data_IF_856982032347
#
_entry.id   IF_856982032347
#
_cell.length_a   1.000
_cell.length_b   1.000
_cell.length_c   1.000
_cell.angle_alpha   90.00
_cell.angle_beta   90.00
_cell.angle_gamma   90.00
#
_symmetry.space_group_name_H-M   'P 1'
#
loop_
_entity.id
_entity.type
_entity.pdbx_description
1 polymer ?
#
# COMPACT_ATOMS: atom_id res chain seq x y z
N UNK A 1 -25.17 14.86 -13.31
CA UNK A 1 -23.46 14.88 -13.85
C UNK A 1 -22.97 13.66 -12.50
N UNK A 2 -22.06 12.96 -13.84
CA UNK A 2 -21.96 11.97 -13.75
C UNK A 2 -20.70 11.88 -12.46
N UNK A 3 -20.73 11.28 -11.30
CA UNK A 3 -20.06 11.31 -10.36
C UNK A 3 -18.59 10.71 -10.73
N UNK A 4 -18.37 9.81 -11.36
CA UNK A 4 -17.53 9.35 -12.40
C UNK A 4 -16.29 10.58 -13.10
N UNK A 5 -16.99 11.30 -14.08
CA UNK A 5 -16.62 12.37 -14.47
C UNK A 5 -16.20 13.84 -13.69
N UNK A 6 -16.47 13.60 -12.40
CA UNK A 6 -16.60 14.89 -11.67
C UNK A 6 -15.19 14.35 -10.69
N UNK A 7 -14.63 12.95 -10.67
CA UNK A 7 -13.97 12.54 -9.99
C UNK A 7 -12.51 12.60 -10.94
N UNK A 8 -12.53 12.08 -11.94
CA UNK A 8 -11.68 11.82 -12.86
C UNK A 8 -11.00 13.52 -13.40
N UNK A 9 -11.89 14.45 -13.25
CA UNK A 9 -11.76 15.94 -13.41
C UNK A 9 -10.75 16.62 -12.17
N UNK A 10 -11.29 15.88 -10.75
CA UNK A 10 -10.95 16.25 -9.67
C UNK A 10 -9.74 15.94 -9.30
N UNK A 11 -9.39 14.21 -9.96
CA UNK A 11 -7.75 14.02 -10.50
C UNK A 11 -7.12 14.64 -10.92
N UNK A 12 -7.31 14.92 -12.22
CA UNK A 12 -6.81 15.69 -12.90
C UNK A 12 -6.32 16.67 -12.99
N UNK A 13 -7.11 17.67 -12.43
CA UNK A 13 -6.81 18.95 -11.58
C UNK A 13 -6.23 18.62 -10.28
N UNK A 14 -5.73 17.69 -9.69
CA UNK A 14 -4.90 17.80 -8.35
C UNK A 14 -3.54 17.16 -9.44
N UNK A 15 -3.63 16.64 -10.24
CA UNK A 15 -2.44 15.89 -11.04
C UNK A 15 -1.90 16.98 -11.58
N UNK A 16 -2.38 18.03 -12.45
CA UNK A 16 -1.63 19.41 -12.79
C UNK A 16 -1.29 20.39 -11.73
N UNK A 17 -1.97 20.55 -10.26
CA UNK A 17 -1.79 21.29 -9.95
C UNK A 17 -0.21 21.37 -8.92
N UNK A 18 0.28 20.00 -8.71
CA UNK A 18 1.61 19.42 -8.11
C UNK A 18 2.26 18.97 -9.03
N UNK A 19 3.00 19.31 -9.62
CA UNK A 19 4.01 18.37 -10.43
C UNK A 19 4.77 17.61 -9.47
N UNK A 20 4.25 16.03 -9.24
CA UNK A 20 5.05 15.40 -8.85
C UNK A 20 5.81 14.55 -9.02
N UNK A 21 7.23 14.19 -8.17
CA UNK A 21 8.40 13.81 -8.67
C UNK A 21 8.31 12.05 -8.16
N UNK A 22 7.61 11.16 -8.70
CA UNK A 22 7.07 10.01 -8.71
C UNK A 22 8.87 9.04 -8.69
N UNK A 23 9.37 9.40 -9.69
CA UNK A 23 11.11 8.66 -9.24
C UNK A 23 11.56 9.26 -8.07
N UNK A 24 11.54 9.93 -7.22
CA UNK A 24 11.91 10.43 -5.88
C UNK A 24 11.10 9.76 -5.05
N UNK A 25 9.67 9.78 -5.43
CA UNK A 25 8.29 9.21 -4.17
C UNK A 25 8.29 7.22 -4.42
N UNK A 26 8.59 6.60 -5.74
CA UNK A 26 8.61 5.67 -5.89
C UNK A 26 10.11 4.92 -5.82
N UNK A 27 10.90 4.94 -4.95
CA UNK A 27 12.26 4.08 -4.39
C UNK A 27 12.60 3.17 -4.30
N UNK A 28 13.52 2.41 -4.77
CA UNK A 28 13.34 1.21 -4.90
C UNK A 28 14.72 0.94 -3.67
N UNK A 29 15.44 1.67 -3.20
CA UNK A 29 16.32 1.80 -2.08
C UNK A 29 15.40 1.37 -0.51
N UNK A 30 16.31 0.37 0.08
CA UNK A 30 15.49 0.71 1.19
C UNK A 30 17.01 1.69 2.36
N UNK A 31 16.33 1.90 3.15
CA UNK A 31 16.83 3.01 4.21
C UNK A 31 18.00 2.16 5.29
N UNK A 32 18.94 1.62 4.42
CA UNK A 32 19.87 1.44 5.79
C UNK A 32 21.12 1.86 5.17
N UNK A 33 20.99 2.22 6.99
CA UNK A 33 22.62 2.69 7.07
C UNK A 33 23.85 1.63 6.53
N UNK A 34 24.30 2.29 5.26
CA UNK A 34 25.06 1.50 5.00
C UNK A 34 24.87 0.95 3.62
N UNK A 35 24.17 0.45 3.22
CA UNK A 35 23.84 -0.21 2.07
C UNK A 35 23.43 -0.17 1.26
N UNK A 36 23.48 -0.11 0.10
CA UNK A 36 22.99 0.33 -1.80
C UNK A 36 22.63 -0.70 -2.47
N UNK A 37 21.68 -1.70 -1.41
CA UNK A 37 21.29 -2.80 -1.91
C UNK A 37 20.16 -2.38 -2.53
N UNK A 38 19.57 -2.31 -4.10
CA UNK A 38 18.73 -1.94 -5.35
C UNK A 38 17.51 -3.53 -4.06
N UNK A 39 16.16 -3.03 -4.42
CA UNK A 39 15.36 -3.84 -3.65
C UNK A 39 15.08 -5.39 -5.10
N UNK A 40 15.45 -5.20 -6.20
CA UNK A 40 14.87 -6.04 -6.98
C UNK A 40 16.32 -7.21 -7.62
N UNK A 41 16.06 -7.72 -6.75
CA UNK A 41 16.39 -8.92 -6.66
C UNK A 41 16.00 -10.43 -7.33
N UNK A 42 16.99 -11.44 -8.46
CA UNK A 42 16.55 -12.26 -8.96
C UNK A 42 15.63 -13.41 -8.36
N UNK A 43 14.92 -13.08 -7.33
CA UNK A 43 13.98 -14.25 -6.59
C UNK A 43 12.67 -13.87 -7.33
N UNK A 44 11.70 -15.25 -7.11
CA UNK A 44 10.42 -15.44 -7.89
C UNK A 44 9.33 -14.42 -6.79
N UNK A 45 9.66 -13.22 -5.48
CA UNK A 45 8.88 -12.93 -4.92
C UNK A 45 9.35 -11.39 -4.84
N UNK A 46 8.81 -10.43 -5.07
CA UNK A 46 9.56 -9.11 -4.64
C UNK A 46 9.84 -8.73 -3.43
N UNK A 47 10.85 -8.03 -3.01
CA UNK A 47 11.33 -7.48 -1.80
C UNK A 47 9.76 -7.08 -0.76
N UNK A 48 9.45 -6.22 -1.04
CA UNK A 48 8.12 -5.45 -0.74
C UNK A 48 6.99 -6.63 -0.57
N UNK A 49 6.86 -7.79 -1.21
CA UNK A 49 6.09 -8.74 -0.81
C UNK A 49 6.56 -9.40 0.17
N UNK A 50 7.69 -9.58 0.24
CA UNK A 50 8.60 -10.63 1.57
C UNK A 50 8.48 -9.54 2.43
N UNK A 51 8.47 -8.21 2.70
CA UNK A 51 7.93 -7.25 3.80
C UNK A 51 6.76 -7.16 4.49
N UNK A 52 5.90 -7.45 3.45
CA UNK A 52 4.57 -7.85 4.07
C UNK A 52 4.57 -8.78 4.95
N UNK A 53 4.93 -10.17 4.02
CA UNK A 53 5.26 -11.16 4.62
C UNK A 53 5.56 -11.05 6.39
N UNK A 54 7.31 -11.11 6.22
CA UNK A 54 7.70 -10.46 7.12
C UNK A 54 7.03 -9.82 8.63
N UNK A 55 5.97 -9.01 7.70
CA UNK A 55 5.14 -8.07 9.03
C UNK A 55 4.05 -8.85 8.99
N UNK A 56 3.39 -9.97 8.40
CA UNK A 56 1.98 -11.02 9.01
C UNK A 56 2.48 -11.62 9.77
N UNK A 57 3.48 -12.27 9.70
CA UNK A 57 4.18 -13.82 10.42
C UNK A 57 4.97 -12.94 11.89
N UNK A 58 5.09 -11.66 11.93
CA UNK A 58 5.80 -10.67 13.40
C UNK A 58 4.85 -11.26 14.16
N UNK A 59 5.40 -12.00 15.84
CA UNK A 59 4.97 -11.75 17.15
C UNK A 59 3.68 -10.14 17.19
N UNK A 60 4.36 -9.18 17.14
CA UNK A 60 3.46 -8.06 17.69
C UNK A 60 2.51 -7.80 16.35
N UNK A 61 2.47 -8.08 15.25
CA UNK A 61 1.13 -8.28 14.88
C UNK A 61 0.00 -9.20 15.34
N UNK A 62 0.47 -10.56 15.20
CA UNK A 62 -0.15 -11.47 15.84
C UNK A 62 -1.20 -11.06 17.27
N UNK A 63 -0.19 -10.60 17.97
CA UNK A 63 -0.95 -9.98 19.44
C UNK A 63 -2.09 -9.01 19.01
N UNK A 64 -1.99 -8.40 17.86
CA UNK A 64 -3.28 -7.38 17.35
C UNK A 64 -4.73 -8.23 17.65
N UNK A 65 -4.33 -9.53 17.95
CA UNK A 65 -5.81 -10.52 17.74
C UNK A 65 -6.52 -10.15 19.26
N UNK A 66 -5.39 -10.00 20.46
CA UNK A 66 -5.80 -9.85 21.74
C UNK A 66 -6.50 -7.98 22.02
N UNK A 67 -6.47 -7.43 21.08
CA UNK A 67 -6.67 -6.08 21.26
C UNK A 67 -7.92 -5.81 20.56
N UNK A 68 -8.81 -5.25 21.27
CA UNK A 68 -10.16 -5.06 20.69
C UNK A 68 -9.95 -3.58 20.34
N UNK A 69 -11.29 -3.73 18.80
CA UNK A 69 -11.07 -1.75 18.70
C UNK A 69 -11.88 -1.13 18.63
N UNK A 70 -12.92 -1.63 19.07
CA UNK A 70 -14.63 -1.48 19.58
C UNK A 70 -14.72 -1.78 21.62
N UNK A 71 -15.23 -1.23 22.40
CA UNK A 71 -15.70 -2.30 23.51
C UNK A 71 -16.68 -3.34 22.91
N UNK A 72 -16.53 -4.38 23.59
CA UNK A 72 -17.66 -5.87 22.85
C UNK A 72 -18.40 -5.10 23.86
N UNK A 73 -19.75 -5.23 23.32
CA UNK A 73 -20.68 -5.37 23.89
C UNK A 73 -21.48 -6.86 24.28
N UNK A 74 -21.36 -7.09 25.54
CA UNK A 74 -21.83 -8.40 25.34
C UNK A 74 -22.78 -9.18 24.79
N UNK A 75 -22.96 -10.40 24.02
CA UNK A 75 -23.48 -11.24 22.95
C UNK A 75 -23.19 -10.70 21.85
N UNK A 76 -22.37 -9.97 21.37
CA UNK A 76 -21.93 -10.26 19.67
C UNK A 76 -20.72 -10.80 19.27
N UNK A 77 -21.11 -11.75 18.55
CA UNK A 77 -20.35 -12.90 18.25
C UNK A 77 -19.13 -12.08 17.16
N UNK A 78 -19.76 -10.80 16.50
CA UNK A 78 -18.83 -10.69 15.64
C UNK A 78 -17.70 -9.40 16.48
N UNK A 79 -16.76 -9.35 17.09
CA UNK A 79 -16.03 -8.37 17.70
C UNK A 79 -15.09 -7.78 16.60
N UNK A 80 -14.73 -6.78 16.24
CA UNK A 80 -13.65 -6.58 15.44
C UNK A 80 -12.62 -6.52 16.66
N UNK A 81 -11.55 -6.93 15.87
CA UNK A 81 -10.02 -7.00 16.44
C UNK A 81 -8.61 -6.01 15.42
N UNK A 82 -7.86 -5.36 16.42
CA UNK A 82 -7.07 -4.56 15.60
C UNK A 82 -6.45 -5.64 14.56
N UNK A 83 -6.13 -6.59 14.56
CA UNK A 83 -6.00 -7.89 13.22
C UNK A 83 -6.71 -8.00 12.31
N UNK A 84 -7.73 -8.43 12.43
CA UNK A 84 -8.89 -8.01 11.65
C UNK A 84 -9.02 -6.73 10.60
N UNK A 85 -9.34 -5.72 11.32
CA UNK A 85 -9.24 -4.14 11.01
C UNK A 85 -7.86 -3.56 10.12
N UNK A 86 -6.73 -3.83 10.35
CA UNK A 86 -5.77 -3.87 9.82
C UNK A 86 -5.50 -4.60 8.62
N UNK A 87 -6.14 -5.74 8.36
CA UNK A 87 -6.33 -6.82 7.13
C UNK A 87 -7.00 -6.32 5.97
N UNK A 88 -8.50 -5.44 6.60
CA UNK A 88 -9.40 -4.98 6.24
C UNK A 88 -8.85 -3.84 5.39
N UNK A 89 -8.13 -2.70 6.08
CA UNK A 89 -6.99 -1.73 5.45
C UNK A 89 -6.45 -1.81 4.66
N UNK A 90 -5.65 -3.01 4.59
CA UNK A 90 -4.71 -3.67 4.48
C UNK A 90 -5.10 -3.78 2.61
N UNK A 91 -6.07 -4.36 2.56
CA UNK A 91 -6.77 -5.15 1.57
C UNK A 91 -7.57 -3.85 0.45
N UNK A 92 -7.93 -3.10 1.10
CA UNK A 92 -8.67 -1.92 0.85
C UNK A 92 -7.23 -0.95 0.42
N UNK A 93 -6.25 -0.81 0.74
CA UNK A 93 -5.33 -0.18 0.60
C UNK A 93 -4.88 -0.96 -0.56
N UNK A 94 -4.50 -2.05 -0.62
CA UNK A 94 -4.19 -2.70 -2.59
C UNK A 94 -4.66 -2.31 -3.40
N UNK A 95 -6.11 -2.62 -2.92
CA UNK A 95 -7.21 -2.12 -4.02
C UNK A 95 -6.55 -0.91 -5.04
N UNK A 96 -6.53 0.16 -3.66
CA UNK A 96 -6.10 1.83 -4.42
C UNK A 96 -4.91 1.80 -4.90
N UNK A 97 -4.06 1.17 -4.51
CA UNK A 97 -2.89 1.31 -5.07
C UNK A 97 -2.37 0.91 -6.13
N UNK A 98 -3.20 -0.34 -6.57
CA UNK A 98 -3.35 -1.03 -7.87
C UNK A 98 -4.26 0.01 -9.05
N UNK A 99 -5.21 0.79 -8.64
CA UNK A 99 -6.09 1.85 -9.36
C UNK A 99 -4.91 2.70 -9.78
N UNK A 100 -3.76 3.33 -8.82
CA UNK A 100 -2.99 3.86 -8.75
C UNK A 100 -2.24 3.95 -10.36
N UNK A 101 -1.63 2.51 -9.73
CA UNK A 101 -0.88 1.88 -11.01
C UNK A 101 -0.92 1.67 -12.21
N UNK A 102 -2.28 1.31 -12.38
CA UNK A 102 -2.80 1.78 -13.59
C UNK A 102 -3.18 2.94 -14.44
N UNK A 103 -3.76 3.77 -13.36
CA UNK A 103 -3.78 4.90 -13.70
C UNK A 103 -2.27 5.87 -14.45
N UNK A 104 -0.92 5.73 -13.37
CA UNK A 104 0.18 6.33 -14.09
C UNK A 104 0.57 5.11 -15.63
N UNK A 105 0.58 4.16 -15.04
CA UNK A 105 0.62 3.33 -16.48
C UNK A 105 -0.13 4.15 -17.58
N UNK A 106 -1.79 4.79 -17.91
CA UNK A 106 -2.11 5.07 -18.65
C UNK A 106 -1.71 6.44 -19.34
N UNK A 107 -1.15 7.30 -18.16
CA UNK A 107 -0.41 8.52 -18.52
C UNK A 107 0.36 8.69 -18.97
N UNK A 108 1.51 7.27 -19.16
CA UNK A 108 2.70 6.98 -19.54
C UNK A 108 3.48 7.76 -18.86
N UNK A 109 3.28 8.25 -17.55
CA UNK A 109 4.82 8.68 -16.36
C UNK A 109 5.71 7.89 -16.56
N UNK A 110 6.85 9.13 -16.81
CA UNK A 110 8.42 8.50 -17.44
C UNK A 110 8.67 8.02 -16.00
N UNK A 111 9.14 6.73 -15.32
CA UNK A 111 9.41 6.39 -14.29
C UNK A 111 10.65 5.61 -14.54
N UNK A 112 12.13 5.71 -14.18
CA UNK A 112 13.18 4.81 -14.16
C UNK A 112 13.14 3.20 -14.02
N UNK A 113 12.35 3.22 -12.95
CA UNK A 113 12.29 1.51 -12.80
C UNK A 113 10.39 1.10 -12.97
N UNK A 114 9.91 0.71 -14.33
CA UNK A 114 8.46 0.53 -14.33
C UNK A 114 8.22 -0.86 -13.38
N UNK A 115 9.36 -1.63 -13.34
CA UNK A 115 8.68 -2.29 -12.32
C UNK A 115 8.09 -2.08 -11.31
N UNK A 116 8.43 -1.23 -10.63
CA UNK A 116 7.98 -0.37 -9.14
C UNK A 116 6.39 -0.25 -9.25
N UNK A 117 6.13 -0.24 -10.69
CA UNK A 117 4.75 0.12 -10.32
C UNK A 117 3.85 -1.15 -10.75
N UNK A 118 4.09 -2.22 -10.76
CA UNK A 118 3.38 -3.10 -9.82
C UNK A 118 3.26 -3.85 -8.58
N UNK A 119 4.81 -2.85 -7.84
CA UNK A 119 4.57 -3.18 -6.42
C UNK A 119 3.62 -2.14 -5.79
N UNK A 120 3.15 -0.97 -5.97
CA UNK A 120 2.34 0.30 -5.64
C UNK A 120 1.63 -0.20 -4.59
N UNK A 121 0.59 -1.27 -5.01
CA UNK A 121 -0.59 -1.90 -4.41
C UNK A 121 0.29 -2.99 -3.32
N UNK A 122 1.45 -3.53 -3.71
CA UNK A 122 2.06 -3.96 -1.83
C UNK A 122 2.15 -2.86 -1.51
N UNK A 123 3.02 -2.22 -1.86
CA UNK A 123 3.48 -0.79 -0.67
C UNK A 123 2.48 -0.61 -0.13
N UNK A 124 1.69 0.26 -0.69
CA UNK A 124 0.17 0.46 0.00
C UNK A 124 -0.31 -0.53 0.92
N UNK A 125 -0.39 -1.73 0.32
CA UNK A 125 -1.33 -2.68 1.20
C UNK A 125 -0.22 -3.17 2.90
N UNK A 126 1.19 -3.13 2.44
CA UNK A 126 2.52 -2.95 3.64
C UNK A 126 2.32 -1.87 4.89
N UNK A 127 1.92 -0.91 4.28
CA UNK A 127 1.87 0.52 4.67
C UNK A 127 0.63 0.51 5.89
N UNK A 128 -0.29 0.09 4.84
CA UNK A 128 -1.47 -0.26 5.97
C UNK A 128 -1.78 -1.17 7.32
N UNK A 129 -0.81 -1.99 7.04
CA UNK A 129 -1.09 -2.96 8.12
C UNK A 129 -0.93 -2.47 9.39
N UNK A 130 -0.20 -1.36 8.99
CA UNK A 130 -0.11 -0.21 10.65
C UNK A 130 -0.79 0.39 11.19
N UNK A 131 -2.08 0.42 10.67
CA UNK A 131 -3.04 1.34 10.95
C UNK A 131 -3.66 0.84 12.21
#
# INVERSE_FOLDING_TARGET
>A
MDVSLFFNLLFDLIFIALPMDWNQLLSAHRYHPGSTTSLFHSHDRSQFQRDYDRLIFSSPFRRLQNKTQVFPLPGNIFVHNRLTHSLEVASVGRSLGNKVSQFLKQQQVEIENPEILEEIGTIVSTGCLYS
#
